data_IF_215567494999
#
_entry.id   IF_215567494999
#
_cell.length_a   1.000
_cell.length_b   1.000
_cell.length_c   1.000
_cell.angle_alpha   90.00
_cell.angle_beta   90.00
_cell.angle_gamma   90.00
#
_symmetry.space_group_name_H-M   'P 1'
#
loop_
_entity.id
_entity.type
_entity.pdbx_description
1 polymer ?
#
# COMPACT_ATOMS: atom_id res chain seq x y z
N UNK A 1 -8.23 -21.55 5.01
CA UNK A 1 -8.85 -20.67 5.10
C UNK A 1 -8.60 -19.60 3.90
N UNK A 2 -9.56 -18.61 3.25
CA UNK A 2 -9.09 -17.65 2.07
C UNK A 2 -10.34 -16.34 2.55
N UNK A 3 -9.78 -14.99 2.69
CA UNK A 3 -10.60 -14.16 2.69
C UNK A 3 -10.25 -12.63 2.03
N UNK A 4 -11.44 -12.55 1.13
CA UNK A 4 -10.39 -11.78 -0.25
C UNK A 4 -11.81 -10.58 0.19
N UNK A 5 -10.34 -9.20 0.39
CA UNK A 5 -11.41 -7.98 0.71
C UNK A 5 -10.99 -7.33 -0.71
N UNK A 6 -9.53 -7.32 -1.39
CA UNK A 6 -10.05 -7.18 -2.79
C UNK A 6 -8.53 -7.60 -3.04
N UNK A 7 -8.05 -6.92 -4.47
CA UNK A 7 -6.85 -7.99 -5.29
C UNK A 7 -5.39 -7.34 -4.72
N UNK A 8 -5.72 -6.77 -3.94
CA UNK A 8 -4.27 -6.06 -2.89
C UNK A 8 -4.79 -6.25 -1.08
N UNK A 9 -5.41 -7.15 -0.86
CA UNK A 9 -5.77 -6.88 0.82
C UNK A 9 -6.14 -8.41 1.00
N UNK A 10 -6.10 -9.41 1.35
CA UNK A 10 -6.62 -10.52 1.48
C UNK A 10 -5.40 -11.80 2.75
N UNK A 11 -6.15 -12.15 2.79
CA UNK A 11 -5.49 -13.03 4.16
C UNK A 11 -5.85 -14.70 3.49
N UNK A 12 -4.74 -15.51 3.48
CA UNK A 12 -4.74 -17.00 2.71
C UNK A 12 -3.80 -17.77 4.39
N UNK A 13 -4.55 -18.51 5.07
CA UNK A 13 -4.50 -19.21 6.04
C UNK A 13 -3.86 -18.38 7.08
N UNK A 14 -2.53 -18.68 7.23
CA UNK A 14 -2.30 -17.41 8.54
C UNK A 14 -1.53 -16.39 7.68
N UNK A 15 -1.43 -15.99 6.57
CA UNK A 15 -0.53 -15.14 5.84
C UNK A 15 -1.73 -14.03 5.68
N UNK A 16 -1.39 -12.75 5.75
CA UNK A 16 -2.04 -11.26 5.61
C UNK A 16 -1.08 -10.30 4.89
N UNK A 17 -1.41 -10.57 3.11
CA UNK A 17 -1.39 -9.61 2.33
C UNK A 17 -1.81 -8.62 2.26
N UNK A 18 -1.42 -7.48 2.17
CA UNK A 18 -1.93 -5.88 2.70
C UNK A 18 -0.65 -5.22 1.24
N UNK A 19 -0.92 -4.96 0.31
CA UNK A 19 0.18 -4.16 -0.65
C UNK A 19 -0.41 -2.72 -0.29
N UNK A 20 1.20 -1.89 -0.49
CA UNK A 20 1.58 -0.52 0.15
C UNK A 20 1.84 -0.48 1.55
N UNK A 21 1.64 -1.25 2.58
CA UNK A 21 2.70 -0.66 3.87
C UNK A 21 3.41 -1.98 4.12
N UNK A 22 4.30 -1.67 4.63
CA UNK A 22 5.14 -2.19 5.08
C UNK A 22 4.91 -4.00 6.21
N UNK A 23 5.23 -4.67 6.14
CA UNK A 23 4.94 -5.95 6.89
C UNK A 23 4.73 -5.97 8.48
N UNK A 24 5.48 -5.12 9.07
CA UNK A 24 5.87 -4.22 10.44
C UNK A 24 5.23 -3.39 10.70
N UNK A 25 4.41 -2.82 9.81
CA UNK A 25 3.54 -1.44 9.88
C UNK A 25 2.58 -1.76 11.06
N UNK A 26 2.10 -1.08 11.80
CA UNK A 26 1.26 -0.86 12.96
C UNK A 26 -0.24 0.12 12.45
N UNK A 27 -1.47 -0.85 12.57
CA UNK A 27 -2.87 -0.53 12.21
C UNK A 27 -3.06 0.51 13.38
N UNK A 28 -3.35 2.04 13.13
CA UNK A 28 -3.19 3.27 13.96
C UNK A 28 -4.90 3.42 13.96
N UNK A 29 -5.27 3.26 13.11
CA UNK A 29 -7.24 3.23 12.87
C UNK A 29 -7.42 2.49 11.16
N UNK A 30 -8.61 2.81 10.93
CA UNK A 30 -9.18 1.39 10.35
C UNK A 30 -8.28 2.05 8.88
N UNK A 31 -7.81 0.71 8.64
CA UNK A 31 -6.93 1.29 6.88
C UNK A 31 -5.15 2.56 7.06
N UNK A 32 -5.81 2.82 8.18
CA UNK A 32 -4.20 4.20 8.37
C UNK A 32 -3.34 3.01 9.15
N UNK A 33 -1.96 3.22 9.06
CA UNK A 33 -1.05 2.92 9.35
C UNK A 33 0.07 3.37 9.69
N UNK A 34 0.69 3.21 10.55
CA UNK A 34 2.06 3.90 11.16
C UNK A 34 3.32 2.91 10.83
N UNK A 35 4.34 3.49 9.95
CA UNK A 35 5.81 2.90 9.49
C UNK A 35 6.90 3.45 9.64
N UNK A 36 7.72 2.89 9.76
CA UNK A 36 9.36 3.68 9.12
C UNK A 36 9.42 3.89 7.61
N UNK A 37 10.00 5.05 7.42
CA UNK A 37 10.17 5.31 6.06
C UNK A 37 11.88 6.04 5.64
N UNK A 38 12.05 5.32 5.48
CA UNK A 38 13.95 5.78 5.14
C UNK A 38 13.56 7.27 3.63
N UNK A 39 13.94 8.16 3.85
CA UNK A 39 14.50 9.27 3.41
C UNK A 39 14.76 8.87 1.51
N UNK A 40 14.47 9.51 0.81
CA UNK A 40 15.25 8.88 -0.94
C UNK A 40 16.22 10.02 -0.57
N UNK A 41 16.88 9.08 -1.42
CA UNK A 41 18.67 9.54 -1.80
C UNK A 41 18.32 10.93 -2.27
N UNK A 42 17.62 11.56 -3.66
CA UNK A 42 17.32 12.46 -4.10
C UNK A 42 17.13 13.81 -2.85
N UNK A 43 16.31 13.34 -2.12
CA UNK A 43 15.78 14.31 -1.19
C UNK A 43 16.92 14.54 -0.53
N UNK A 44 17.54 13.74 0.36
CA UNK A 44 19.25 13.86 0.97
C UNK A 44 19.69 14.87 0.25
N UNK A 45 20.29 14.48 -0.87
CA UNK A 45 21.04 15.29 -1.87
C UNK A 45 20.42 16.24 -1.83
N UNK A 46 19.14 16.75 -2.47
CA UNK A 46 18.88 18.37 -2.50
C UNK A 46 18.64 19.47 -1.42
N UNK A 47 19.09 18.53 0.22
CA UNK A 47 18.87 18.91 1.51
C UNK A 47 20.80 18.67 1.89
N UNK A 48 22.04 18.89 1.50
CA UNK A 48 22.76 18.45 1.47
C UNK A 48 23.09 17.87 2.21
N UNK A 49 22.57 16.05 2.53
CA UNK A 49 22.74 15.69 3.55
C UNK A 49 23.18 13.52 2.41
N UNK A 50 24.53 14.43 2.09
CA UNK A 50 25.68 12.85 1.69
C UNK A 50 26.19 11.59 2.06
N UNK A 51 26.31 11.88 3.69
CA UNK A 51 26.96 11.30 4.39
C UNK A 51 25.94 10.33 5.64
N UNK A 52 24.93 10.62 5.94
CA UNK A 52 23.23 10.38 6.52
C UNK A 52 22.39 9.54 6.42
N UNK A 53 21.84 9.09 6.65
CA UNK A 53 20.17 8.70 6.60
C UNK A 53 19.25 8.70 7.46
N UNK A 54 18.16 9.46 6.76
CA UNK A 54 17.14 10.52 7.89
C UNK A 54 16.24 9.11 7.52
N UNK A 55 15.89 8.07 8.68
CA UNK A 55 14.63 7.46 8.92
C UNK A 55 13.21 7.81 9.87
N UNK A 56 12.54 8.38 9.39
CA UNK A 56 11.57 9.03 10.03
C UNK A 56 9.82 8.09 10.13
N UNK A 57 8.85 8.49 10.92
CA UNK A 57 7.92 7.96 10.72
C UNK A 57 7.23 8.50 10.10
N UNK A 58 6.13 7.94 9.62
CA UNK A 58 5.21 8.24 9.00
C UNK A 58 3.88 7.47 9.07
N UNK A 59 2.67 8.64 9.00
CA UNK A 59 1.59 7.76 8.77
C UNK A 59 0.84 7.56 7.24
N UNK A 60 0.00 6.27 6.94
CA UNK A 60 0.01 5.97 5.76
C UNK A 60 -1.87 5.23 5.54
N UNK A 61 -2.28 6.33 4.96
CA UNK A 61 -3.79 5.57 4.51
C UNK A 61 -3.64 4.51 3.49
N UNK A 62 -4.45 3.41 4.04
CA UNK A 62 -4.29 2.98 2.27
C UNK A 62 -6.17 2.95 1.96
N UNK A 63 -6.08 3.25 0.55
CA UNK A 63 -7.59 3.35 -0.24
C UNK A 63 -7.94 1.79 -0.33
N UNK A 64 -8.78 1.35 0.19
CA UNK A 64 -9.35 -0.34 0.03
C UNK A 64 -9.84 -0.11 -1.14
N UNK A 65 -10.59 0.36 -1.75
CA UNK A 65 -11.16 0.75 -3.36
C UNK A 65 -10.46 0.88 -4.56
N UNK A 66 -10.84 -0.29 -4.95
CA UNK A 66 -9.51 -0.93 -5.73
C UNK A 66 -10.32 -1.21 -7.30
N UNK A 67 -10.79 0.01 -8.20
CA UNK A 67 -11.30 -0.03 -8.74
C UNK A 67 -10.73 -0.10 -10.55
N UNK A 68 -10.41 -1.73 -10.63
CA UNK A 68 -9.55 -1.67 -12.51
C UNK A 68 -10.76 -1.74 -13.71
N UNK A 69 -12.06 -1.99 -13.62
CA UNK A 69 -12.84 -1.67 -14.67
C UNK A 69 -13.80 -1.92 -14.07
N UNK A 70 -14.65 -2.36 -15.23
CA UNK A 70 -16.21 -3.02 -14.92
C UNK A 70 -16.15 -4.55 -14.59
N UNK A 71 -16.60 -5.10 -13.53
CA UNK A 71 -16.72 -6.88 -13.99
C UNK A 71 -17.86 -7.16 -14.04
N UNK A 72 -17.75 -8.04 -15.65
CA UNK A 72 -18.83 -8.28 -15.87
C UNK A 72 -19.55 -9.60 -15.42
N UNK A 73 -20.68 -10.24 -15.51
CA UNK A 73 -21.84 -11.10 -14.64
C UNK A 73 -20.85 -12.43 -15.05
N UNK A 74 -20.17 -12.72 -15.91
CA UNK A 74 -19.09 -13.69 -16.24
C UNK A 74 -17.68 -13.53 -15.30
N UNK A 75 -17.46 -12.54 -14.64
CA UNK A 75 -16.34 -12.05 -13.69
C UNK A 75 -15.51 -11.66 -14.29
N UNK A 76 -15.45 -11.60 -16.20
CA UNK A 76 -14.22 -10.82 -16.66
C UNK A 76 -14.15 -9.17 -16.56
N UNK A 77 -13.06 -8.46 -16.38
CA UNK A 77 -12.97 -7.56 -16.45
C UNK A 77 -13.00 -6.66 -17.49
N UNK A 78 -13.60 -5.42 -18.00
CA UNK A 78 -13.36 -4.86 -18.82
C UNK A 78 -12.95 -3.12 -17.55
N UNK A 79 -11.60 -3.09 -18.92
CA UNK A 79 -10.95 -1.91 -18.88
C UNK A 79 -11.14 -0.58 -18.58
N UNK A 80 -11.14 0.62 -17.61
CA UNK A 80 -11.66 1.86 -17.99
C UNK A 80 -10.99 2.13 -19.24
N UNK A 81 -11.63 3.27 -20.09
CA UNK A 81 -11.36 3.72 -21.34
C UNK A 81 -10.55 5.25 -20.92
N UNK A 82 -9.27 5.45 -21.46
CA UNK A 82 -8.73 6.83 -20.78
C UNK A 82 -9.09 7.69 -22.58
N UNK A 83 -10.18 8.36 -22.49
CA UNK A 83 -10.70 9.09 -23.40
C UNK A 83 -9.87 10.43 -23.91
#
# INVERSE_FOLDING_TARGET
YIEIRNAKDYSFGEEVKRKGVKKDAVEIAPNTFKQLQFERLRTAWRKGRVNEVVVKEVVKELKTEYQKGIVTESGRVKPFKLG
#
